data_IF_180390311914
#
_entry.id   IF_180390311914
#
_cell.length_a   1.000
_cell.length_b   1.000
_cell.length_c   1.000
_cell.angle_alpha   90.00
_cell.angle_beta   90.00
_cell.angle_gamma   90.00
#
_symmetry.space_group_name_H-M   'P 1'
#
loop_
_entity.id
_entity.type
_entity.pdbx_description
1 polymer ?
#
# COMPACT_ATOMS: atom_id res chain seq x y z
N UNK A 1 -27.81 1.91 31.46
CA UNK A 1 -26.81 2.82 31.58
C UNK A 1 -26.09 2.43 30.55
N UNK A 2 -26.10 2.25 28.96
CA UNK A 2 -25.28 1.40 28.29
C UNK A 2 -23.86 1.33 28.24
N UNK A 3 -23.25 0.12 28.17
CA UNK A 3 -21.75 0.53 27.97
C UNK A 3 -21.59 1.09 26.77
N UNK A 4 -20.71 2.80 26.97
CA UNK A 4 -19.55 2.86 26.00
C UNK A 4 -20.17 3.09 24.47
N UNK A 5 -20.99 3.38 24.23
CA UNK A 5 -21.46 2.90 22.57
C UNK A 5 -20.28 3.99 21.83
N UNK A 6 -19.66 2.53 21.06
CA UNK A 6 -18.49 2.81 19.67
C UNK A 6 -19.10 3.33 18.26
N UNK A 7 -19.41 4.61 17.54
CA UNK A 7 -19.84 4.81 16.87
C UNK A 7 -19.16 4.70 15.17
N UNK A 8 -19.34 4.57 14.09
CA UNK A 8 -18.45 3.94 12.92
C UNK A 8 -19.24 5.23 12.17
N UNK A 9 -18.29 5.87 11.59
CA UNK A 9 -19.29 7.42 10.65
C UNK A 9 -18.19 7.27 9.47
N UNK A 10 -18.48 7.12 8.14
CA UNK A 10 -17.78 7.56 6.91
C UNK A 10 -18.12 9.03 6.87
N UNK A 11 -16.85 9.74 6.19
CA UNK A 11 -16.58 10.76 6.51
C UNK A 11 -16.28 11.39 4.79
N UNK A 12 -16.08 12.73 4.55
CA UNK A 12 -15.05 13.01 3.73
C UNK A 12 -14.27 14.41 3.71
N UNK A 13 -12.61 14.14 3.98
CA UNK A 13 -11.89 15.14 4.16
C UNK A 13 -11.27 15.22 3.45
N UNK A 14 -10.96 16.64 3.25
CA UNK A 14 -9.88 17.16 2.14
C UNK A 14 -10.29 16.12 0.85
N UNK A 15 -11.34 16.26 0.62
CA UNK A 15 -11.66 15.02 -0.63
C UNK A 15 -11.17 13.70 -0.73
N UNK A 16 -11.03 13.19 0.58
CA UNK A 16 -10.54 12.04 0.63
C UNK A 16 -11.49 11.17 1.71
N UNK A 17 -11.67 10.41 1.12
CA UNK A 17 -12.64 9.16 1.95
C UNK A 17 -11.73 8.77 3.23
N UNK A 18 -12.89 9.05 4.76
CA UNK A 18 -12.24 8.75 5.91
C UNK A 18 -13.81 8.15 6.39
N UNK A 19 -12.56 6.90 7.32
CA UNK A 19 -14.13 6.27 8.57
C UNK A 19 -13.39 6.89 9.56
N UNK A 20 -14.11 7.74 10.65
CA UNK A 20 -13.76 7.87 12.25
C UNK A 20 -15.01 7.30 12.92
N UNK A 21 -13.83 6.34 13.79
CA UNK A 21 -14.29 5.20 14.83
C UNK A 21 -14.49 6.41 16.47
N UNK A 22 -15.81 7.03 16.64
CA UNK A 22 -15.26 7.41 18.04
C UNK A 22 -15.93 6.54 19.18
N UNK A 23 -15.47 6.54 20.42
CA UNK A 23 -15.31 6.14 21.73
C UNK A 23 -14.85 6.26 23.08
N UNK A 24 -15.44 6.22 24.19
CA UNK A 24 -14.89 6.71 25.17
C UNK A 24 -13.76 5.99 25.68
N UNK A 25 -14.10 4.13 25.62
CA UNK A 25 -13.24 3.29 25.55
C UNK A 25 -13.12 2.42 23.92
N UNK A 26 -12.15 2.05 23.65
CA UNK A 26 -12.86 1.59 22.32
C UNK A 26 -11.33 0.26 22.42
N UNK A 27 -12.10 -1.07 22.05
CA UNK A 27 -11.23 -1.97 22.12
C UNK A 27 -11.48 -2.77 21.03
N UNK A 28 -10.61 -2.50 20.03
CA UNK A 28 -10.17 -2.68 18.11
C UNK A 28 -11.01 -4.04 17.83
N UNK A 29 -10.83 -4.73 18.75
CA UNK A 29 -11.25 -5.90 18.48
C UNK A 29 -12.94 -6.44 18.67
N UNK A 30 -13.37 -5.52 19.45
CA UNK A 30 -14.74 -5.66 19.26
C UNK A 30 -15.25 -4.45 18.22
N UNK A 31 -14.78 -3.86 17.63
CA UNK A 31 -15.38 -3.10 16.29
C UNK A 31 -14.35 -3.40 14.63
N UNK A 32 -13.45 -4.46 15.01
CA UNK A 32 -12.75 -4.56 13.68
C UNK A 32 -13.81 -5.44 12.88
N UNK A 33 -14.58 -5.98 12.97
CA UNK A 33 -15.23 -7.11 12.18
C UNK A 33 -16.28 -6.28 11.29
N UNK A 34 -16.70 -5.02 11.82
CA UNK A 34 -17.80 -3.83 11.52
C UNK A 34 -16.76 -3.25 10.62
N UNK A 35 -16.34 -2.68 10.93
CA UNK A 35 -15.26 -1.91 10.50
C UNK A 35 -14.81 -2.39 8.98
N UNK A 36 -13.93 -3.29 8.77
CA UNK A 36 -12.86 -4.10 7.46
C UNK A 36 -14.26 -4.55 6.95
N UNK A 37 -15.65 -4.72 7.19
CA UNK A 37 -16.85 -4.62 6.16
C UNK A 37 -17.15 -3.43 5.98
N UNK A 38 -16.84 -2.15 6.39
CA UNK A 38 -17.43 -1.12 5.82
C UNK A 38 -15.96 -0.62 4.75
N UNK A 39 -14.62 -1.28 5.33
CA UNK A 39 -13.96 -0.62 4.19
C UNK A 39 -13.28 -1.74 3.08
N UNK A 40 -14.26 -2.82 3.51
CA UNK A 40 -14.07 -4.14 2.10
C UNK A 40 -15.18 -3.59 0.96
N UNK A 41 -16.13 -3.02 1.18
CA UNK A 41 -17.48 -2.01 0.53
C UNK A 41 -17.03 -0.78 -0.05
N UNK A 42 -16.08 -0.14 -0.02
CA UNK A 42 -15.55 0.64 0.14
C UNK A 42 -14.26 1.25 -0.29
N UNK A 43 -13.48 0.86 -1.33
CA UNK A 43 -12.12 0.16 -1.18
C UNK A 43 -11.60 2.20 -1.67
N UNK A 44 -12.11 2.70 -1.69
CA UNK A 44 -11.65 4.22 -2.09
C UNK A 44 -11.26 5.12 -1.11
N UNK A 45 -11.72 4.03 0.39
CA UNK A 45 -11.37 4.79 2.09
C UNK A 45 -10.41 4.95 2.19
N UNK A 46 -9.26 5.77 2.09
CA UNK A 46 -7.31 5.46 1.98
C UNK A 46 -7.37 5.53 4.05
N UNK A 47 -8.35 6.26 4.34
CA UNK A 47 -7.69 6.43 6.00
C UNK A 47 -8.66 5.98 7.77
N UNK A 48 -8.42 5.87 7.88
CA UNK A 48 -9.38 5.32 9.48
C UNK A 48 -8.82 6.14 10.62
N UNK A 49 -9.51 6.56 11.16
CA UNK A 49 -9.64 7.65 12.52
C UNK A 49 -10.02 6.98 13.63
N UNK A 50 -9.33 6.13 14.59
CA UNK A 50 -9.76 6.09 16.29
C UNK A 50 -9.34 7.15 16.84
N UNK A 51 -10.73 7.19 17.45
CA UNK A 51 -10.71 8.46 18.35
C UNK A 51 -11.25 8.25 19.60
N UNK A 52 -10.61 8.09 20.48
CA UNK A 52 -10.81 7.41 21.91
C UNK A 52 -11.03 8.25 23.26
N UNK A 53 -12.06 8.96 23.60
CA UNK A 53 -12.05 9.91 24.70
C UNK A 53 -11.32 9.64 25.89
N UNK A 54 -10.78 8.06 26.11
CA UNK A 54 -9.87 7.78 27.25
C UNK A 54 -8.63 6.76 26.85
N UNK A 55 -9.26 5.74 26.55
CA UNK A 55 -8.97 4.56 25.97
C UNK A 55 -8.75 3.63 24.84
N UNK A 56 -7.64 3.60 24.12
CA UNK A 56 -7.55 2.65 22.50
C UNK A 56 -6.55 1.32 23.33
N UNK A 57 -7.58 -0.03 23.26
CA UNK A 57 -6.81 -1.14 23.52
C UNK A 57 -6.58 -1.35 21.83
N UNK A 58 -5.10 -1.88 21.95
CA UNK A 58 -4.44 -2.74 20.57
C UNK A 58 -4.58 -3.94 20.87
N UNK A 59 -5.41 -4.94 20.69
CA UNK A 59 -5.84 -6.30 20.91
C UNK A 59 -5.84 -7.21 19.46
N UNK A 60 -5.94 -6.75 18.17
CA UNK A 60 -6.08 -7.51 17.23
C UNK A 60 -5.58 -6.74 16.43
N UNK A 61 -5.04 -7.75 15.32
CA UNK A 61 -4.43 -7.40 14.63
C UNK A 61 -4.87 -6.66 13.26
N UNK A 62 -4.07 -5.60 12.40
CA UNK A 62 -4.55 -5.50 11.19
C UNK A 62 -4.00 -5.93 10.01
N UNK A 63 -4.93 -7.06 9.32
CA UNK A 63 -3.87 -7.87 8.25
C UNK A 63 -4.26 -7.25 6.68
N UNK A 64 -3.04 -7.35 6.14
CA UNK A 64 -2.67 -6.82 4.84
C UNK A 64 -3.28 -6.85 3.65
N UNK A 65 -4.39 -7.81 3.67
CA UNK A 65 -5.31 -8.13 2.65
C UNK A 65 -6.70 -6.78 2.53
N UNK A 66 -7.33 -6.18 4.00
CA UNK A 66 -8.22 -5.52 4.01
C UNK A 66 -7.48 -3.72 4.03
N UNK A 67 -6.22 -3.99 5.00
CA UNK A 67 -5.53 -2.79 5.62
C UNK A 67 -4.65 -2.26 4.42
N UNK A 68 -4.25 -3.07 3.93
CA UNK A 68 -3.17 -2.38 2.57
C UNK A 68 -3.51 -0.53 2.26
N UNK A 69 -2.35 -0.05 2.07
CA UNK A 69 -1.95 1.04 1.57
C UNK A 69 -2.92 2.45 2.34
N UNK A 70 -3.72 1.86 3.75
CA UNK A 70 -4.68 2.79 4.26
C UNK A 70 -3.89 3.21 5.27
N UNK A 71 -4.52 4.78 5.53
CA UNK A 71 -3.47 5.26 7.04
C UNK A 71 -4.26 4.81 7.98
N UNK A 72 -3.51 4.54 9.41
CA UNK A 72 -4.32 3.95 10.48
C UNK A 72 -4.22 5.81 11.40
N UNK A 73 -4.74 6.23 12.25
CA UNK A 73 -4.94 7.55 13.09
C UNK A 73 -5.39 7.30 14.35
N UNK A 74 -4.67 7.06 14.87
CA UNK A 74 -5.41 6.40 16.87
C UNK A 74 -5.01 8.29 17.49
N UNK A 75 -6.41 8.54 17.92
CA UNK A 75 -6.26 9.45 19.39
C UNK A 75 -6.60 9.32 20.44
N UNK A 76 -5.89 9.32 21.16
CA UNK A 76 -6.53 8.56 22.75
C UNK A 76 -5.80 9.18 24.03
N UNK A 77 -6.22 9.36 25.35
CA UNK A 77 -5.25 9.96 26.01
C UNK A 77 -4.45 8.43 26.85
N UNK A 78 -4.85 7.46 26.30
CA UNK A 78 -4.29 6.11 26.89
C UNK A 78 -4.53 4.94 25.84
N UNK A 79 -2.93 4.58 25.46
CA UNK A 79 -3.02 3.70 24.29
C UNK A 79 -2.38 2.53 24.80
N UNK A 80 -3.17 1.03 25.36
CA UNK A 80 -3.16 -0.24 25.77
C UNK A 80 -2.38 -1.37 25.05
N UNK A 81 -1.40 -1.73 24.75
CA UNK A 81 -1.25 -2.80 23.80
C UNK A 81 -1.28 -4.00 24.45
N UNK A 82 -2.52 -4.87 24.71
CA UNK A 82 -3.12 -6.02 25.17
C UNK A 82 -2.01 -7.30 25.22
N UNK A 83 -1.59 -7.67 23.78
CA UNK A 83 -1.11 -8.67 23.42
C UNK A 83 0.43 -8.31 22.53
N UNK A 84 0.95 -9.71 21.59
CA UNK A 84 1.46 -9.10 20.83
C UNK A 84 0.58 -8.96 19.30
N UNK A 85 0.63 -7.70 18.60
CA UNK A 85 -0.03 -7.52 17.73
C UNK A 85 0.59 -7.19 16.48
N UNK A 86 0.19 -7.36 15.18
CA UNK A 86 0.92 -6.93 14.11
C UNK A 86 0.00 -5.83 12.96
N UNK A 87 0.31 -4.65 12.99
CA UNK A 87 -0.35 -4.17 12.03
C UNK A 87 0.40 -3.76 10.78
N UNK A 88 -0.16 -4.41 9.63
CA UNK A 88 0.58 -4.50 8.26
C UNK A 88 -0.38 -3.39 7.28
N UNK A 89 -0.09 -2.53 7.18
CA UNK A 89 -0.28 -1.59 6.25
C UNK A 89 0.40 -1.06 5.14
N UNK A 90 1.07 -2.66 4.69
CA UNK A 90 2.33 -2.18 3.24
C UNK A 90 1.66 -2.18 2.32
N UNK A 91 1.55 -1.25 0.90
CA UNK A 91 0.95 -1.45 -0.18
C UNK A 91 1.57 -3.31 -0.82
N UNK A 92 0.56 -3.34 -2.08
CA UNK A 92 1.04 -4.30 -2.62
C UNK A 92 1.91 -4.49 -3.67
N UNK A 93 2.99 -5.40 -4.26
CA UNK A 93 3.76 -5.53 -5.30
C UNK A 93 3.26 -5.39 -6.88
N UNK A 94 3.62 -4.96 -7.41
CA UNK A 94 2.98 -4.80 -8.63
C UNK A 94 3.84 -6.21 -9.58
N UNK A 95 3.13 -6.97 -9.97
CA UNK A 95 3.44 -8.83 -10.96
C UNK A 95 3.08 -8.38 -11.90
N UNK A 96 3.60 -6.91 -13.46
CA UNK A 96 3.57 -7.20 -14.34
C UNK A 96 5.06 -7.98 -15.05
N UNK A 97 4.92 -8.55 -15.97
CA UNK A 97 5.86 -9.25 -16.67
C UNK A 97 5.36 -8.82 -18.59
N UNK A 98 6.90 -8.54 -18.81
CA UNK A 98 7.21 -8.46 -20.67
C UNK A 98 7.38 -9.60 -20.82
N UNK A 99 6.23 -10.31 -21.79
CA UNK A 99 6.59 -11.80 -22.34
C UNK A 99 7.44 -11.55 -23.32
N UNK A 100 7.86 -10.41 -24.15
CA UNK A 100 8.77 -10.34 -25.47
C UNK A 100 9.50 -8.72 -25.48
N UNK A 101 10.97 -8.87 -25.67
CA UNK A 101 11.55 -7.66 -25.96
C UNK A 101 10.57 -6.72 -26.69
N UNK A 102 11.30 -5.39 -26.72
CA UNK A 102 10.24 -4.45 -27.74
C UNK A 102 10.60 -4.43 -29.42
N UNK A 103 11.52 -5.20 -29.61
CA UNK A 103 11.53 -5.80 -31.16
C UNK A 103 12.18 -4.47 -31.82
N UNK A 104 11.99 -4.88 -33.16
CA UNK A 104 13.49 -4.00 -34.19
C UNK A 104 12.35 -2.71 -34.94
N UNK A 105 12.68 -1.45 -34.98
CA UNK A 105 12.48 -0.31 -35.98
C UNK A 105 12.66 -0.91 -37.31
N UNK A 106 11.50 -0.18 -38.07
CA UNK A 106 11.94 -0.09 -39.73
C UNK A 106 13.03 -0.11 -40.45
N UNK A 107 13.75 1.56 -39.04
CA UNK A 107 15.15 1.57 -39.91
C UNK A 107 16.81 0.52 -39.29
N UNK A 108 15.82 -0.97 -38.72
CA UNK A 108 17.13 -1.54 -38.35
C UNK A 108 17.78 -1.07 -37.00
N UNK A 109 16.46 -0.16 -36.36
CA UNK A 109 17.57 -0.04 -34.85
C UNK A 109 16.47 -1.05 -33.94
N UNK A 110 17.21 -1.02 -32.67
CA UNK A 110 16.39 -1.74 -31.58
C UNK A 110 15.23 -0.85 -30.72
N UNK A 111 14.29 -1.21 -30.64
CA UNK A 111 12.84 -0.88 -29.84
C UNK A 111 13.41 -0.15 -28.37
N UNK A 112 13.40 1.19 -27.96
CA UNK A 112 13.37 1.33 -26.21
C UNK A 112 12.25 -0.01 -25.66
N UNK A 113 12.48 -0.35 -24.36
CA UNK A 113 11.61 -1.34 -23.72
C UNK A 113 10.17 0.25 -23.17
N UNK A 114 9.42 -0.53 -22.85
CA UNK A 114 8.77 0.05 -21.85
C UNK A 114 9.03 -0.29 -20.42
N UNK A 115 8.43 1.05 -19.51
CA UNK A 115 8.59 1.20 -18.23
C UNK A 115 8.38 -0.36 -17.05
N UNK A 116 8.65 -0.38 -16.08
CA UNK A 116 7.74 -1.00 -15.33
C UNK A 116 7.07 -0.63 -14.86
N UNK A 117 5.72 -1.06 -14.04
CA UNK A 117 4.67 -0.89 -13.23
C UNK A 117 5.15 -0.67 -11.46
N UNK A 118 4.70 0.78 -11.01
CA UNK A 118 4.96 0.70 -9.85
C UNK A 118 4.03 0.13 -9.21
N UNK A 119 4.72 -0.08 -7.68
CA UNK A 119 3.68 -0.82 -6.46
C UNK A 119 2.85 -0.03 -6.06
N UNK A 120 2.39 -0.15 -5.24
CA UNK A 120 0.92 0.34 -4.64
C UNK A 120 2.19 1.34 -2.88
N UNK A 121 1.69 2.02 -2.90
CA UNK A 121 2.17 3.06 -1.66
C UNK A 121 1.60 2.07 -0.43
N UNK A 122 2.54 2.33 0.57
CA UNK A 122 2.14 1.92 1.99
C UNK A 122 1.56 2.66 2.52
N UNK A 123 0.20 2.26 3.65
CA UNK A 123 -0.47 3.26 4.65
C UNK A 123 0.65 3.95 5.88
N UNK A 124 0.31 4.44 6.10
CA UNK A 124 1.20 5.67 7.10
C UNK A 124 0.37 5.28 8.84
N UNK A 125 1.31 4.93 9.57
CA UNK A 125 0.31 5.10 10.84
C UNK A 125 0.95 5.98 12.11
N UNK A 126 -0.09 6.91 12.72
CA UNK A 126 0.07 7.80 13.63
C UNK A 126 -0.53 7.51 14.93
N UNK A 127 0.10 7.67 16.08
CA UNK A 127 -1.08 7.03 17.63
C UNK A 127 0.06 8.51 18.08
N UNK A 128 -1.50 8.83 18.79
CA UNK A 128 -1.08 9.91 19.38
C UNK A 128 -1.77 9.93 20.70
N UNK A 129 -0.88 9.76 21.55
CA UNK A 129 -1.53 9.44 23.30
C UNK A 129 -0.55 10.48 24.56
N UNK A 130 -1.13 10.45 25.80
CA UNK A 130 -0.69 11.05 26.28
C UNK A 130 0.56 9.83 26.87
N UNK A 131 0.30 8.40 27.26
CA UNK A 131 0.67 7.38 27.42
C UNK A 131 0.07 6.04 26.40
N UNK A 132 1.58 5.45 26.94
CA UNK A 132 1.30 3.88 26.16
C UNK A 132 1.90 3.03 27.00
N UNK A 133 1.11 2.19 27.07
CA UNK A 133 1.64 0.92 27.44
C UNK A 133 1.48 -0.53 26.77
N UNK A 134 2.88 -0.99 27.50
CA UNK A 134 3.51 -2.27 26.65
C UNK A 134 2.92 -2.06 24.89
N UNK A 135 4.25 -1.03 24.58
CA UNK A 135 4.42 -0.54 23.20
C UNK A 135 5.23 -2.16 22.23
N UNK A 136 5.83 -2.19 22.76
CA UNK A 136 7.25 -3.31 22.49
C UNK A 136 6.29 -4.85 22.18
N UNK A 137 5.21 -4.66 22.27
CA UNK A 137 4.08 -6.10 21.62
C UNK A 137 3.66 -5.12 20.28
N UNK A 138 3.74 -4.28 20.27
CA UNK A 138 2.76 -3.72 18.88
C UNK A 138 4.17 -3.74 17.92
N UNK A 139 4.07 -4.49 16.73
CA UNK A 139 4.80 -4.20 15.46
C UNK A 139 3.86 -3.66 14.52
N UNK A 140 4.35 -2.63 13.91
CA UNK A 140 3.46 -2.01 12.66
C UNK A 140 4.78 -2.64 11.66
N UNK A 141 4.11 -2.78 10.43
CA UNK A 141 4.68 -2.86 8.65
C UNK A 141 4.07 -1.68 7.84
N UNK A 142 4.97 -0.67 7.39
CA UNK A 142 4.62 -0.01 6.45
C UNK A 142 5.45 0.40 5.23
N UNK A 143 5.34 -0.78 4.41
CA UNK A 143 6.13 -0.35 3.24
C UNK A 143 5.45 -0.48 2.09
N UNK A 144 6.44 0.38 1.04
CA UNK A 144 5.46 0.51 0.26
C UNK A 144 5.53 -1.11 -1.18
N UNK A 145 4.76 -1.27 -1.72
CA UNK A 145 4.78 -2.69 -2.73
C UNK A 145 6.25 -2.38 -4.03
N UNK A 146 6.57 -3.44 -4.34
CA UNK A 146 7.92 -3.65 -5.58
C UNK A 146 6.93 -3.03 -6.37
N UNK A 147 7.77 -2.50 -7.16
CA UNK A 147 7.35 -1.76 -8.43
C UNK A 147 8.02 -3.37 -9.32
N UNK A 148 7.21 -3.71 -11.03
CA UNK A 148 7.13 -4.98 -11.64
C UNK A 148 8.38 -4.15 -12.59
N UNK A 149 9.52 -4.78 -13.26
CA UNK A 149 10.53 -5.30 -14.33
C UNK A 149 10.03 -4.11 -15.40
N UNK A 150 10.82 -3.45 -15.90
CA UNK A 150 10.37 -2.49 -17.14
C UNK A 150 10.91 -3.69 -18.18
N UNK A 151 10.51 -3.89 -19.40
CA UNK A 151 10.85 -4.39 -20.66
C UNK A 151 11.73 -4.40 -20.98
N UNK A 152 12.34 -5.35 -21.43
CA UNK A 152 13.95 -5.41 -22.12
C UNK A 152 13.61 -4.24 -23.64
N UNK A 153 14.78 -4.15 -23.59
CA UNK A 153 15.22 -3.29 -25.16
C UNK A 153 14.74 -4.80 -26.09
N UNK A 154 14.87 -3.94 -27.42
CA UNK A 154 14.71 -4.57 -28.76
C UNK A 154 16.39 -5.04 -28.90
N UNK A 155 16.29 -5.66 -30.23
CA UNK A 155 17.80 -5.92 -30.93
C UNK A 155 17.49 -4.67 -32.16
N UNK A 156 18.72 -4.65 -32.62
CA UNK A 156 19.27 -3.99 -34.32
C UNK A 156 19.35 -5.12 -34.91
N UNK A 157 19.20 -5.06 -35.90
CA UNK A 157 19.52 -5.70 -37.31
C UNK A 157 20.69 -5.48 -37.30
N UNK A 158 21.78 -6.75 -37.93
CA UNK A 158 23.28 -6.77 -38.33
C UNK A 158 23.10 -5.74 -39.45
N UNK A 159 24.31 -5.04 -39.97
CA UNK A 159 24.80 -4.57 -40.58
C UNK A 159 24.93 -5.19 -42.14
N UNK A 160 24.94 -4.90 -43.43
CA UNK A 160 25.07 -4.92 -44.62
C UNK A 160 26.70 -5.22 -44.93
N UNK A 161 26.98 -6.45 -45.42
CA UNK A 161 28.13 -6.76 -45.79
C UNK A 161 28.86 -5.88 -46.84
N UNK A 162 30.12 -5.46 -46.96
CA UNK A 162 30.55 -4.76 -47.65
C UNK A 162 30.97 -5.29 -48.96
N UNK A 163 30.23 -4.28 -50.62
CA UNK A 163 31.04 -5.11 -51.63
C UNK A 163 31.92 -5.07 -51.65
N UNK A 164 32.89 -6.53 -52.22
CA UNK A 164 34.09 -6.06 -52.70
C UNK A 164 34.36 -5.01 -54.32
N UNK A 165 35.07 -4.74 -53.95
CA UNK A 165 35.58 -3.57 -55.35
C UNK A 165 36.79 -4.31 -55.67
N UNK A 166 35.82 -4.64 -57.24
CA UNK A 166 37.01 -5.58 -58.16
C UNK A 166 37.51 -4.19 -58.39
N UNK A 167 38.98 -3.84 -58.33
CA UNK A 167 39.94 -3.43 -58.86
C UNK A 167 39.85 -3.48 -60.43
N UNK A 168 39.36 -2.72 -61.52
CA UNK A 168 39.59 -3.06 -63.12
C UNK A 168 40.94 -2.63 -63.51
N UNK A 169 41.89 -3.78 -63.96
CA UNK A 169 42.88 -4.05 -64.59
C UNK A 169 43.18 -3.38 -65.52
N UNK A 170 43.69 -2.26 -66.01
CA UNK A 170 43.51 -1.47 -67.24
C UNK A 170 44.54 -2.09 -68.16
#
# INVERSE_FOLDING_TARGET
MDPEEVTITENNLDNRPVVEVFGRQIDLSSILSKLETVLSKNPQIEEVRFIAGTIFKIDANLEQEVWRGRNVVVHAKEVIVCQPVHWNVSGKDRLHTYEQTAGTATDGNGLNGKDGYAGESGGNVLITARKIKCSDNLTITSNGGNGSNGQDGGNGVAGKDGTERRKDTQ
#
